data_IF_137316540968
#
_entry.id   IF_137316540968
#
_cell.length_a   1.000
_cell.length_b   1.000
_cell.length_c   1.000
_cell.angle_alpha   90.00
_cell.angle_beta   90.00
_cell.angle_gamma   90.00
#
_symmetry.space_group_name_H-M   'P 1'
#
loop_
_entity.id
_entity.type
_entity.pdbx_description
1 polymer ?
#
# COMPACT_ATOMS: atom_id res chain seq x y z
N UNK A 1 26.33 9.14 51.68
CA UNK A 1 26.39 8.02 50.63
C UNK A 1 25.54 7.98 49.63
N UNK A 2 24.13 8.60 49.97
CA UNK A 2 23.18 8.12 49.10
C UNK A 2 23.14 9.23 47.90
N UNK A 3 23.47 10.45 47.72
CA UNK A 3 23.51 11.40 46.94
C UNK A 3 24.59 11.12 45.65
N UNK A 4 25.80 10.74 45.84
CA UNK A 4 26.73 10.38 45.10
C UNK A 4 26.19 9.46 44.13
N UNK A 5 25.26 8.11 44.49
CA UNK A 5 24.78 7.15 43.72
C UNK A 5 23.88 7.88 42.76
N UNK A 6 22.85 8.70 43.44
CA UNK A 6 21.87 9.35 42.45
C UNK A 6 22.48 10.12 41.98
N UNK A 7 23.70 10.89 42.26
CA UNK A 7 24.14 11.35 40.60
C UNK A 7 24.76 10.83 39.53
N UNK A 8 25.70 9.76 39.83
CA UNK A 8 25.84 9.01 38.88
C UNK A 8 25.42 8.10 38.21
N UNK A 9 23.74 7.73 38.78
CA UNK A 9 22.38 7.32 37.86
C UNK A 9 21.82 8.42 37.14
N UNK A 10 21.71 9.32 37.95
CA UNK A 10 21.33 10.55 37.01
C UNK A 10 21.93 10.67 35.38
N UNK A 11 23.04 11.07 36.31
CA UNK A 11 24.59 11.19 34.65
C UNK A 11 24.68 10.21 33.50
N UNK A 12 24.46 9.07 34.09
CA UNK A 12 24.16 7.96 33.16
C UNK A 12 23.55 7.53 31.92
N UNK A 13 21.61 8.01 33.56
CA UNK A 13 20.68 7.76 32.53
C UNK A 13 20.92 9.29 31.90
N UNK A 14 20.71 10.37 31.75
CA UNK A 14 21.24 11.88 30.97
C UNK A 14 22.29 11.34 29.70
N UNK A 15 23.09 10.78 29.98
CA UNK A 15 24.37 10.02 29.00
C UNK A 15 23.69 8.86 27.79
N UNK A 16 22.92 7.97 28.35
CA UNK A 16 22.08 6.96 27.41
C UNK A 16 20.94 7.38 26.73
N UNK A 17 20.34 8.54 27.33
CA UNK A 17 19.49 9.86 26.43
C UNK A 17 19.81 10.19 25.72
N UNK A 18 21.25 10.88 25.70
CA UNK A 18 21.75 11.61 24.42
C UNK A 18 22.19 10.86 23.76
N UNK A 19 22.81 9.47 23.91
CA UNK A 19 23.46 8.23 23.25
C UNK A 19 22.10 7.79 22.02
N UNK A 20 20.74 7.12 22.67
CA UNK A 20 19.93 7.02 22.00
C UNK A 20 19.04 8.16 21.30
N UNK A 21 19.57 9.77 21.63
CA UNK A 21 18.91 10.85 20.50
C UNK A 21 19.54 10.93 19.72
N UNK A 22 20.84 10.32 19.28
CA UNK A 22 22.24 10.34 18.56
C UNK A 22 22.68 9.16 17.20
N UNK A 23 22.11 8.03 18.01
CA UNK A 23 21.53 6.84 17.32
C UNK A 23 21.95 7.19 15.88
N UNK A 24 22.88 6.59 14.88
CA UNK A 24 23.01 6.86 13.58
C UNK A 24 21.64 5.59 12.86
N UNK A 25 21.56 6.37 11.96
CA UNK A 25 20.68 5.99 10.64
C UNK A 25 20.97 4.37 10.09
N UNK A 26 22.29 4.26 10.29
CA UNK A 26 23.48 3.56 9.32
C UNK A 26 22.86 1.63 10.93
N UNK A 27 22.24 2.20 11.80
CA UNK A 27 21.99 1.18 12.77
C UNK A 27 20.62 0.75 12.40
N UNK A 28 19.48 1.25 12.04
CA UNK A 28 18.26 1.19 12.00
C UNK A 28 18.47 -0.03 10.49
N UNK A 29 19.13 0.62 9.26
CA UNK A 29 19.20 0.25 8.20
C UNK A 29 20.18 -1.45 8.01
N UNK A 30 20.81 -1.90 9.32
CA UNK A 30 21.02 -3.17 9.74
C UNK A 30 20.25 -3.77 9.86
N UNK A 31 18.83 -3.48 10.82
CA UNK A 31 18.02 -4.23 11.37
C UNK A 31 17.20 -4.76 10.40
N UNK A 32 16.84 -4.07 8.85
CA UNK A 32 16.06 -4.61 8.17
C UNK A 32 16.11 -5.59 7.93
N UNK A 33 15.00 -6.03 7.47
CA UNK A 33 15.00 -8.10 7.15
C UNK A 33 15.51 -8.10 5.55
N UNK A 34 15.97 -9.24 4.85
CA UNK A 34 16.92 -9.63 4.05
C UNK A 34 15.70 -8.75 2.73
N UNK A 35 14.48 -9.09 2.79
CA UNK A 35 13.31 -8.33 1.81
C UNK A 35 13.63 -6.92 1.60
N UNK A 36 14.04 -6.20 2.40
CA UNK A 36 14.55 -4.78 2.04
C UNK A 36 16.59 -4.53 1.89
N UNK A 37 16.75 -3.88 0.73
CA UNK A 37 17.69 -3.36 0.26
C UNK A 37 17.89 -1.94 0.39
N UNK A 38 19.07 -1.17 1.07
CA UNK A 38 19.63 0.00 1.46
C UNK A 38 20.65 0.39 1.28
N UNK A 39 20.95 0.86 -0.26
CA UNK A 39 22.46 1.40 -0.43
C UNK A 39 23.19 2.08 0.39
N UNK A 40 22.25 3.21 0.58
CA UNK A 40 23.09 4.39 1.70
C UNK A 40 22.23 4.81 2.22
N UNK A 41 22.63 5.44 3.60
CA UNK A 41 21.67 6.14 4.63
C UNK A 41 22.38 6.87 5.68
N UNK A 42 21.24 8.04 5.74
CA UNK A 42 22.01 9.42 6.07
C UNK A 42 21.22 9.72 6.91
N UNK A 43 21.67 10.85 8.51
CA UNK A 43 20.70 10.94 9.55
C UNK A 43 21.34 10.00 10.77
N UNK A 44 19.71 10.26 11.54
CA UNK A 44 19.30 9.37 12.61
C UNK A 44 18.92 8.28 12.53
N UNK A 45 18.12 7.23 13.56
CA UNK A 45 16.77 6.67 13.85
C UNK A 45 15.88 7.40 13.57
N UNK A 46 15.68 8.58 14.05
CA UNK A 46 14.53 9.62 14.17
C UNK A 46 14.25 10.34 13.38
N UNK A 47 15.19 10.41 12.54
CA UNK A 47 14.87 11.50 11.05
C UNK A 47 15.98 11.16 10.36
N UNK A 48 16.01 10.52 9.34
CA UNK A 48 17.08 10.63 8.46
C UNK A 48 16.52 10.06 7.02
N UNK A 49 18.05 9.64 5.79
CA UNK A 49 17.14 9.20 4.74
C UNK A 49 18.06 7.98 4.10
N UNK A 50 17.34 7.08 3.30
CA UNK A 50 18.11 6.39 2.49
C UNK A 50 17.90 6.50 1.00
N UNK A 51 19.07 5.99 0.35
CA UNK A 51 19.01 6.02 -1.12
C UNK A 51 19.12 4.86 -1.64
N UNK A 52 18.56 4.26 -2.45
CA UNK A 52 18.18 3.59 -3.57
C UNK A 52 17.58 2.00 -2.83
N UNK A 53 16.45 2.43 -2.36
CA UNK A 53 15.95 1.47 -0.93
C UNK A 53 14.59 0.51 -2.46
N UNK A 54 14.57 -0.40 -1.92
CA UNK A 54 14.22 -1.61 -2.81
C UNK A 54 13.74 -2.43 -2.06
N UNK A 55 12.12 -3.43 -2.46
CA UNK A 55 11.85 -4.09 -1.76
C UNK A 55 11.44 -5.20 -2.12
N UNK A 56 11.58 -6.42 -1.57
CA UNK A 56 11.38 -7.31 -2.15
C UNK A 56 9.84 -8.10 -2.40
N UNK A 57 9.06 -8.17 -3.21
CA UNK A 57 7.75 -8.72 -3.78
C UNK A 57 7.95 -9.92 -4.12
N UNK A 58 7.20 -11.10 -3.55
CA UNK A 58 7.07 -12.34 -4.00
C UNK A 58 9.12 -12.64 -5.10
N UNK A 59 9.77 -12.60 -4.71
CA UNK A 59 10.64 -12.96 -5.22
C UNK A 59 11.54 -11.70 -6.08
N UNK A 60 10.71 -10.69 -6.25
CA UNK A 60 11.02 -9.90 -7.05
C UNK A 60 11.50 -8.19 -6.53
N UNK A 61 12.75 -7.47 -6.96
CA UNK A 61 12.56 -6.05 -6.24
C UNK A 61 12.14 -4.94 -6.86
N UNK A 62 11.40 -4.44 -6.47
CA UNK A 62 10.41 -2.88 -6.23
C UNK A 62 11.22 -1.65 -6.11
N UNK A 63 11.23 -0.80 -6.47
CA UNK A 63 12.31 0.36 -5.96
C UNK A 63 11.59 1.52 -5.56
N UNK A 64 12.02 1.46 -4.70
CA UNK A 64 11.04 2.52 -3.58
C UNK A 64 12.12 3.78 -3.61
N UNK A 65 13.46 3.95 -4.41
CA UNK A 65 14.24 4.27 -4.44
C UNK A 65 14.41 5.39 -3.24
N UNK A 66 14.72 6.88 -3.11
CA UNK A 66 15.03 7.66 -2.24
C UNK A 66 13.89 7.56 -0.95
N UNK A 67 13.97 7.07 0.41
CA UNK A 67 13.09 7.18 1.44
C UNK A 67 13.73 7.82 2.14
N UNK A 68 12.62 9.14 3.01
CA UNK A 68 13.33 9.85 4.39
C UNK A 68 12.07 9.58 5.51
N UNK A 69 12.07 9.01 6.23
CA UNK A 69 11.64 9.01 7.21
C UNK A 69 11.50 9.84 8.70
N UNK A 70 10.99 9.93 9.34
CA UNK A 70 10.57 10.70 10.71
C UNK A 70 9.78 9.75 11.31
N UNK A 71 10.63 9.64 12.79
CA UNK A 71 10.04 8.60 14.02
C UNK A 71 9.99 9.76 15.16
N UNK A 72 8.24 9.31 15.12
CA UNK A 72 7.78 10.64 16.83
C UNK A 72 7.75 9.40 17.71
N UNK A 73 8.24 9.57 18.66
CA UNK A 73 8.50 8.60 20.08
C UNK A 73 7.44 8.73 20.82
N UNK A 74 6.77 9.98 20.84
CA UNK A 74 5.12 10.29 20.93
C UNK A 74 4.27 9.22 20.34
N UNK A 75 3.92 9.14 19.57
CA UNK A 75 3.69 8.86 18.03
C UNK A 75 2.85 7.28 18.25
N UNK A 76 3.80 6.65 19.21
CA UNK A 76 3.90 5.23 19.73
C UNK A 76 2.57 4.99 20.83
N UNK A 77 2.19 5.88 21.41
CA UNK A 77 1.19 5.98 22.38
C UNK A 77 0.03 6.23 21.62
N UNK A 78 -0.44 6.79 20.52
CA UNK A 78 -1.70 7.02 19.41
C UNK A 78 -1.56 6.07 18.01
N UNK A 79 -0.14 5.10 17.56
CA UNK A 79 -0.24 4.29 16.66
C UNK A 79 0.21 5.46 15.33
N UNK A 80 0.60 6.59 15.09
CA UNK A 80 1.65 7.06 14.57
C UNK A 80 2.64 7.37 14.64
N UNK A 81 3.78 6.31 14.57
CA UNK A 81 4.96 5.82 15.36
C UNK A 81 6.10 6.77 14.12
N UNK A 82 5.33 6.62 13.02
CA UNK A 82 6.57 6.75 11.75
C UNK A 82 6.11 7.39 10.62
N UNK A 83 6.46 8.27 10.00
CA UNK A 83 6.35 9.23 8.68
C UNK A 83 7.18 8.64 7.60
N UNK A 84 6.57 8.16 6.42
CA UNK A 84 7.55 7.66 5.50
C UNK A 84 7.57 8.26 3.93
N UNK A 85 8.34 8.90 3.62
CA UNK A 85 8.06 9.80 2.71
C UNK A 85 8.87 8.59 1.09
N UNK A 86 8.63 8.34 0.01
CA UNK A 86 9.36 7.78 -0.79
C UNK A 86 9.26 8.23 -2.20
N UNK A 87 10.22 8.61 -2.84
CA UNK A 87 10.09 9.15 -4.28
C UNK A 87 11.28 8.62 -5.18
N UNK A 88 10.84 8.13 -5.95
CA UNK A 88 11.30 7.07 -7.86
C UNK A 88 10.21 7.98 -9.01
N UNK A 89 11.44 7.89 -9.81
CA UNK A 89 10.26 8.89 -10.73
C UNK A 89 9.27 9.80 -10.71
N UNK A 90 8.48 9.43 -11.06
CA UNK A 90 6.91 9.87 -11.22
C UNK A 90 6.41 9.27 -9.76
N UNK A 91 6.79 8.07 -9.25
CA UNK A 91 6.39 7.62 -7.89
C UNK A 91 6.59 8.48 -7.05
N UNK A 92 5.84 8.64 -5.94
CA UNK A 92 5.35 9.44 -4.76
C UNK A 92 4.50 8.53 -3.90
N UNK A 93 5.09 8.60 -2.90
CA UNK A 93 4.62 7.46 -1.40
C UNK A 93 4.86 8.56 -0.43
N UNK A 94 4.02 8.72 0.18
CA UNK A 94 3.91 9.50 1.97
C UNK A 94 2.99 8.77 2.88
N UNK A 95 3.35 8.29 3.84
CA UNK A 95 2.47 7.69 4.82
C UNK A 95 2.96 7.77 6.31
N UNK A 96 1.80 7.58 6.88
CA UNK A 96 1.83 8.00 8.62
C UNK A 96 1.71 6.40 9.15
N UNK A 97 2.40 6.07 9.95
CA UNK A 97 2.18 4.77 10.03
C UNK A 97 2.82 4.12 11.86
N UNK A 98 1.69 3.08 12.37
CA UNK A 98 2.67 2.73 13.42
C UNK A 98 1.86 1.10 13.93
N UNK A 99 3.07 0.91 14.98
CA UNK A 99 2.37 -0.41 15.40
C UNK A 99 1.57 0.08 17.38
N UNK A 100 0.37 -0.56 17.54
CA UNK A 100 -0.61 -0.49 18.41
C UNK A 100 0.01 -1.08 19.43
N UNK A 101 0.21 -1.10 21.17
CA UNK A 101 0.57 -2.46 22.06
C UNK A 101 -0.72 -3.17 21.47
N UNK A 102 -1.32 -3.77 21.00
CA UNK A 102 -1.92 -4.88 20.65
C UNK A 102 -1.29 -5.78 19.45
N UNK A 103 0.12 -4.92 18.63
CA UNK A 103 0.29 -5.88 17.62
C UNK A 103 -0.29 -5.55 16.77
N UNK A 104 -1.08 -4.65 16.40
CA UNK A 104 -1.96 -3.80 15.37
C UNK A 104 -1.05 -2.93 14.48
N UNK A 105 -0.71 -3.20 13.14
CA UNK A 105 -0.39 -2.00 12.32
C UNK A 105 -1.67 -1.31 11.79
N UNK A 106 -1.17 0.09 11.82
CA UNK A 106 -1.78 1.27 11.47
C UNK A 106 -1.29 2.17 10.84
N UNK A 107 -1.66 2.23 9.81
CA UNK A 107 -1.75 3.11 8.74
C UNK A 107 -2.78 4.50 8.73
N UNK A 108 -2.35 6.24 8.86
CA UNK A 108 -3.41 6.81 8.55
C UNK A 108 -2.26 8.07 7.47
N UNK A 109 -3.65 8.48 6.69
CA UNK A 109 -3.13 9.57 5.27
C UNK A 109 -1.73 8.92 4.85
N UNK A 110 -2.11 7.99 3.86
CA UNK A 110 -1.27 7.21 3.38
C UNK A 110 -1.44 8.01 1.75
N UNK A 111 -1.11 8.96 0.83
CA UNK A 111 -1.16 9.23 -0.48
C UNK A 111 -0.10 8.48 -1.35
N UNK A 112 -0.30 7.77 -2.03
CA UNK A 112 -0.22 6.91 -2.82
C UNK A 112 -0.01 7.42 -4.79
N UNK A 113 0.99 7.60 -4.99
CA UNK A 113 1.00 7.86 -6.76
C UNK A 113 2.21 6.67 -7.21
N UNK A 114 1.73 6.31 -8.35
CA UNK A 114 2.88 4.99 -8.53
C UNK A 114 2.30 4.35 -10.18
N UNK A 115 2.87 3.61 -11.01
CA UNK A 115 2.47 3.06 -11.84
C UNK A 115 2.40 1.87 -11.87
N UNK A 116 0.84 1.30 -12.24
CA UNK A 116 0.54 -0.01 -11.72
C UNK A 116 1.19 -1.32 -12.41
N UNK A 117 2.28 -1.31 -12.80
CA UNK A 117 2.87 -2.21 -13.32
C UNK A 117 3.28 -2.68 -12.40
N UNK A 118 3.74 -2.53 -11.63
CA UNK A 118 3.81 -3.61 -9.90
C UNK A 118 3.12 -4.38 -9.68
N UNK A 119 1.72 -4.39 -10.27
CA UNK A 119 0.73 -5.68 -10.10
C UNK A 119 1.07 -6.36 -10.85
N UNK A 120 1.93 -6.40 -11.97
CA UNK A 120 2.28 -7.66 -12.22
C UNK A 120 3.59 -8.95 -12.11
N UNK A 121 4.02 -8.08 -10.75
CA UNK A 121 4.93 -9.00 -9.53
C UNK A 121 3.89 -10.18 -8.82
N UNK A 122 3.08 -9.20 -8.28
CA UNK A 122 1.72 -10.10 -7.43
C UNK A 122 0.86 -10.94 -8.22
N UNK A 123 0.53 -10.82 -9.62
CA UNK A 123 -0.63 -11.30 -10.42
C UNK A 123 0.00 -11.07 -11.92
N UNK A 124 -0.41 -12.56 -12.37
CA UNK A 124 -0.44 -12.24 -13.85
C UNK A 124 -0.84 -11.49 -14.83
N UNK A 125 -1.04 -10.32 -14.68
CA UNK A 125 -1.88 -9.38 -14.79
C UNK A 125 -1.28 -8.45 -15.71
N UNK A 126 -1.90 -8.21 -16.96
CA UNK A 126 -0.94 -7.25 -18.08
C UNK A 126 -1.19 -5.88 -17.91
N UNK A 127 -1.53 -5.48 -17.04
CA UNK A 127 -2.74 -3.69 -16.94
C UNK A 127 -1.68 -3.00 -17.01
N UNK A 128 -1.45 -1.45 -17.57
CA UNK A 128 -0.78 -0.30 -17.17
C UNK A 128 -1.72 0.53 -16.84
N UNK A 129 -0.67 1.68 -16.55
CA UNK A 129 -1.84 2.70 -16.12
C UNK A 129 -1.26 3.63 -14.82
N UNK A 130 -1.62 4.48 -14.66
CA UNK A 130 -1.26 5.19 -13.28
C UNK A 130 -2.15 4.97 -12.04
N UNK A 131 -1.73 4.69 -10.57
CA UNK A 131 -2.52 4.41 -9.37
C UNK A 131 -2.48 5.90 -8.68
N UNK A 132 -3.42 6.36 -8.22
CA UNK A 132 -3.80 7.49 -7.37
C UNK A 132 -4.40 6.76 -6.10
N UNK A 133 -3.99 6.30 -4.86
CA UNK A 133 -4.31 6.21 -3.61
C UNK A 133 -4.20 7.15 -2.68
N UNK A 134 -5.52 7.47 -1.86
CA UNK A 134 -5.37 8.07 -0.79
C UNK A 134 -6.17 7.82 0.13
N UNK A 135 -5.45 6.87 0.88
CA UNK A 135 -6.28 6.23 2.34
C UNK A 135 -6.04 6.90 3.94
N UNK A 136 -7.45 6.83 4.02
CA UNK A 136 -7.66 7.68 5.55
C UNK A 136 -6.89 7.07 6.11
N UNK A 137 -7.76 5.81 6.59
CA UNK A 137 -6.98 4.55 7.43
C UNK A 137 -7.27 3.07 7.12
N UNK A 138 -6.00 2.80 7.18
CA UNK A 138 -5.78 1.14 7.33
C UNK A 138 -5.47 1.03 8.87
N UNK A 139 -6.49 -0.25 9.20
CA UNK A 139 -5.88 -1.05 10.08
C UNK A 139 -5.63 -2.56 9.58
N UNK A 140 -4.53 -3.13 9.93
CA UNK A 140 -4.43 -4.75 10.26
C UNK A 140 -4.28 -5.36 11.15
N UNK A 141 -5.00 -6.35 12.06
CA UNK A 141 -4.83 -7.47 12.81
C UNK A 141 -3.35 -7.52 13.10
N UNK A 142 -3.17 -8.42 14.30
CA UNK A 142 -1.57 -9.22 14.22
C UNK A 142 -1.85 -10.31 13.43
N UNK A 143 -3.07 -10.89 12.98
CA UNK A 143 -3.32 -12.24 12.13
C UNK A 143 -2.98 -11.79 11.12
N UNK A 144 -2.64 -10.42 10.41
CA UNK A 144 -2.34 -9.78 8.39
C UNK A 144 -3.38 -9.34 7.93
N UNK A 145 -4.88 -9.78 8.72
CA UNK A 145 -5.97 -9.74 8.09
C UNK A 145 -6.46 -7.70 8.27
N UNK A 146 -6.74 -7.17 7.26
CA UNK A 146 -7.07 -5.99 7.57
C UNK A 146 -8.58 -5.79 7.82
N UNK A 147 -8.71 -5.02 9.10
CA UNK A 147 -9.70 -4.95 9.99
C UNK A 147 -10.53 -3.34 9.42
N UNK A 148 -9.98 -2.51 8.89
CA UNK A 148 -10.81 -1.24 9.15
C UNK A 148 -10.15 -0.67 7.48
N UNK A 149 -10.72 0.06 6.55
CA UNK A 149 -10.07 0.09 5.19
C UNK A 149 -11.05 1.65 4.59
N UNK A 150 -10.55 2.79 4.63
CA UNK A 150 -11.49 3.94 4.36
C UNK A 150 -10.34 4.57 3.58
N UNK A 151 -10.81 5.04 2.43
CA UNK A 151 -9.84 5.82 1.18
C UNK A 151 -10.68 5.68 -0.23
N UNK A 152 -9.65 6.29 -0.84
CA UNK A 152 -10.05 6.39 -2.58
C UNK A 152 -8.85 6.28 -3.39
N UNK A 153 -9.42 5.10 -4.44
CA UNK A 153 -8.46 4.56 -5.36
C UNK A 153 -8.53 5.28 -6.70
N UNK A 154 -8.09 5.99 -7.41
CA UNK A 154 -8.10 6.37 -8.68
C UNK A 154 -7.12 5.56 -9.59
N UNK A 155 -7.60 4.65 -10.54
CA UNK A 155 -6.59 4.15 -12.01
C UNK A 155 -6.68 4.85 -13.02
N UNK A 156 -5.84 5.96 -13.25
CA UNK A 156 -6.04 6.61 -14.72
C UNK A 156 -5.16 5.95 -15.67
N UNK A 157 -5.80 6.18 -16.91
CA UNK A 157 -4.75 5.65 -17.80
C UNK A 157 -5.20 4.34 -18.31
N UNK A 158 -6.16 3.66 -17.71
CA UNK A 158 -5.73 2.21 -17.58
C UNK A 158 -6.09 1.42 -19.11
N UNK A 159 -5.28 0.77 -19.20
CA UNK A 159 -4.97 -0.15 -20.01
C UNK A 159 -4.92 -1.79 -20.30
N UNK A 160 -5.34 -2.46 -20.87
CA UNK A 160 -4.78 -3.86 -21.08
C UNK A 160 -3.98 -4.53 -21.88
N UNK A 161 -2.87 -4.90 -21.65
CA UNK A 161 -1.29 -4.74 -22.46
C UNK A 161 -1.32 -6.32 -22.96
N UNK A 162 -2.06 -5.87 -24.46
CA UNK A 162 -2.27 -6.90 -25.46
C UNK A 162 -0.69 -7.81 -26.10
N UNK A 163 -1.06 -8.56 -26.96
CA UNK A 163 0.33 -9.11 -27.97
C UNK A 163 0.31 -8.00 -29.01
N UNK A 164 -0.86 -7.72 -29.51
CA UNK A 164 -1.02 -7.19 -30.55
C UNK A 164 -1.59 -5.40 -30.39
N UNK A 165 -0.62 -5.01 -29.13
CA UNK A 165 -0.79 -3.74 -28.54
C UNK A 165 -2.11 -3.04 -27.60
N UNK A 166 -1.59 -2.17 -26.84
CA UNK A 166 -2.05 -1.58 -25.68
C UNK A 166 -3.97 -1.22 -25.98
N UNK A 167 -4.95 -2.23 -25.33
CA UNK A 167 -5.99 -1.85 -25.49
C UNK A 167 -6.54 -0.73 -24.48
N UNK A 168 -6.89 0.65 -24.78
CA UNK A 168 -7.38 1.34 -23.69
C UNK A 168 -8.93 1.45 -23.10
N UNK A 169 -8.96 0.90 -21.63
CA UNK A 169 -9.96 0.58 -21.04
C UNK A 169 -10.56 2.13 -20.61
N UNK A 170 -10.12 3.10 -20.10
CA UNK A 170 -10.35 4.57 -19.24
C UNK A 170 -10.02 4.60 -18.43
N UNK A 171 -10.73 5.67 -17.54
CA UNK A 171 -10.53 5.42 -15.68
C UNK A 171 -11.35 5.11 -14.80
N UNK A 172 -11.05 4.89 -13.84
CA UNK A 172 -11.71 4.21 -12.72
C UNK A 172 -11.27 4.42 -11.19
N UNK A 173 -12.66 4.63 -10.65
CA UNK A 173 -12.31 5.18 -8.90
C UNK A 173 -12.96 3.96 -8.27
N UNK A 174 -12.53 3.67 -7.34
CA UNK A 174 -13.00 2.49 -6.24
C UNK A 174 -13.08 3.52 -4.85
N UNK A 175 -14.28 3.67 -4.56
CA UNK A 175 -14.48 4.36 -2.89
C UNK A 175 -14.22 3.00 -1.95
N UNK A 176 -13.76 3.22 -0.98
CA UNK A 176 -13.56 2.38 0.24
C UNK A 176 -14.32 2.38 1.22
N UNK A 177 -15.03 2.09 2.27
CA UNK A 177 -15.29 2.29 3.68
C UNK A 177 -15.40 1.11 4.22
N UNK A 178 -15.25 1.41 5.79
CA UNK A 178 -15.39 0.26 6.37
C UNK A 178 -16.67 0.45 7.68
N UNK A 179 -17.13 -0.73 7.79
CA UNK A 179 -18.31 -0.10 8.56
C UNK A 179 -18.85 -1.38 9.29
N UNK A 180 -19.99 -1.94 9.98
CA UNK A 180 -20.62 -2.70 10.73
C UNK A 180 -20.38 -4.34 9.91
N UNK A 181 -20.73 -4.31 8.70
CA UNK A 181 -20.75 -5.39 7.90
C UNK A 181 -19.12 -5.76 7.52
N UNK A 182 -18.49 -4.95 7.86
CA UNK A 182 -16.76 -5.17 7.30
C UNK A 182 -16.69 -4.25 6.35
N UNK A 183 -15.46 -4.48 5.54
CA UNK A 183 -14.82 -3.53 4.62
C UNK A 183 -15.62 -3.79 3.02
N UNK A 184 -16.18 -2.32 2.94
CA UNK A 184 -16.57 -2.68 1.12
C UNK A 184 -16.17 -1.68 0.17
N UNK A 185 -16.06 -1.97 -1.04
CA UNK A 185 -15.72 -1.10 -1.65
C UNK A 185 -16.61 -0.89 -2.86
N UNK A 186 -16.93 0.31 -3.79
CA UNK A 186 -17.11 0.51 -5.16
C UNK A 186 -16.87 0.68 -5.97
N UNK A 187 -16.46 -0.18 -6.97
CA UNK A 187 -15.70 1.02 -7.66
C UNK A 187 -17.04 1.41 -8.80
N UNK A 188 -16.54 2.20 -10.31
CA UNK A 188 -17.08 2.89 -10.87
C UNK A 188 -16.04 3.48 -12.09
N UNK A 189 -16.70 3.92 -13.18
CA UNK A 189 -16.10 4.27 -14.42
C UNK A 189 -16.46 5.48 -14.34
N UNK A 190 -15.21 6.40 -14.57
CA UNK A 190 -15.49 7.96 -15.12
C UNK A 190 -15.34 7.94 -16.20
N UNK A 191 -14.56 7.54 -16.86
CA UNK A 191 -14.62 7.82 -18.46
C UNK A 191 -13.92 6.56 -18.97
N UNK A 192 -14.16 6.15 -20.42
CA UNK A 192 -13.27 4.65 -21.11
C UNK A 192 -14.14 4.31 -22.15
N UNK A 193 -13.41 3.48 -22.94
CA UNK A 193 -14.02 2.43 -23.30
C UNK A 193 -14.27 1.46 -23.22
N UNK A 194 -14.29 0.86 -21.89
CA UNK A 194 -14.63 -0.32 -20.87
C UNK A 194 -15.51 0.68 -19.58
N UNK A 195 -16.91 -0.23 -19.60
CA UNK A 195 -17.97 0.24 -18.52
C UNK A 195 -17.77 -0.66 -17.74
N UNK A 196 -17.01 0.31 -16.17
CA UNK A 196 -17.05 -1.19 -15.21
C UNK A 196 -17.57 -0.70 -13.85
N UNK A 197 -18.85 -1.47 -13.13
CA UNK A 197 -19.35 -1.22 -12.19
C UNK A 197 -19.05 -2.59 -11.57
N UNK A 198 -19.12 -2.17 -9.68
CA UNK A 198 -18.93 -3.43 -9.24
C UNK A 198 -18.56 -2.98 -7.94
N UNK A 199 -18.79 -3.62 -6.98
CA UNK A 199 -18.68 -3.74 -5.75
C UNK A 199 -17.74 -4.74 -5.29
N UNK A 200 -16.99 -4.75 -4.24
CA UNK A 200 -16.36 -5.91 -3.04
C UNK A 200 -16.95 -5.60 -1.92
N UNK A 201 -16.46 -6.86 -1.16
CA UNK A 201 -16.85 -6.65 0.38
C UNK A 201 -15.42 -8.09 0.86
N UNK A 202 -15.03 -7.72 2.20
CA UNK A 202 -14.40 -8.18 3.11
C UNK A 202 -14.82 -8.21 4.69
N UNK A 203 -15.31 -9.45 5.14
CA UNK A 203 -15.46 -9.94 6.60
C UNK A 203 -14.84 -10.78 7.33
N UNK A 204 -13.79 -10.28 7.91
CA UNK A 204 -12.66 -11.41 8.71
C UNK A 204 -11.50 -11.64 7.14
N UNK A 205 -12.04 -13.14 7.26
CA UNK A 205 -11.33 -13.56 5.90
C UNK A 205 -12.23 -13.97 4.63
N UNK A 206 -13.37 -13.72 4.75
CA UNK A 206 -14.66 -14.10 3.97
C UNK A 206 -14.41 -12.95 2.82
N UNK A 207 -14.27 -12.73 1.55
CA UNK A 207 -14.58 -11.96 0.26
C UNK A 207 -15.61 -12.35 -0.22
N UNK A 208 -16.07 -11.28 -1.47
CA UNK A 208 -16.41 -11.12 -2.12
C UNK A 208 -16.74 -10.07 -3.20
N UNK A 209 -16.72 -10.10 -4.49
CA UNK A 209 -16.66 -8.94 -5.45
C UNK A 209 -16.97 -9.74 -6.48
N UNK A 210 -18.38 -8.07 -6.94
CA UNK A 210 -19.49 -8.81 -8.10
C UNK A 210 -19.00 -7.18 -9.16
N UNK A 211 -18.78 -7.74 -10.24
CA UNK A 211 -18.45 -6.28 -11.23
C UNK A 211 -19.50 -6.77 -12.36
N UNK A 212 -20.22 -5.91 -12.95
CA UNK A 212 -20.28 -6.13 -14.58
C UNK A 212 -19.33 -4.81 -15.47
N UNK A 213 -19.30 -5.53 -16.38
CA UNK A 213 -18.11 -4.86 -17.67
C UNK A 213 -18.98 -4.73 -18.69
N UNK A 214 -19.05 -3.63 -19.50
CA UNK A 214 -19.75 -3.40 -21.09
C UNK A 214 -19.33 -2.70 -21.37
N UNK A 215 -19.28 -1.75 -22.90
CA UNK A 215 -18.78 -0.92 -23.99
C UNK A 215 -17.88 -1.56 -24.84
N UNK A 216 -17.21 -0.17 -25.59
CA UNK A 216 -16.61 -0.99 -26.48
C UNK A 216 -15.51 -2.34 -26.32
N UNK A 217 -14.30 -1.88 -25.51
CA UNK A 217 -13.54 -2.21 -24.95
C UNK A 217 -13.85 -3.84 -24.78
N UNK A 218 -15.02 -4.48 -24.09
CA UNK A 218 -15.52 -5.46 -23.60
C UNK A 218 -15.58 -6.32 -24.89
N UNK A 219 -15.69 -5.87 -26.13
CA UNK A 219 -15.52 -6.62 -27.42
C UNK A 219 -14.67 -7.02 -28.25
N UNK A 220 -13.29 -6.21 -27.36
CA UNK A 220 -11.97 -6.79 -28.00
C UNK A 220 -11.74 -8.18 -27.61
N UNK A 221 -11.22 -8.87 -28.68
CA UNK A 221 -10.91 -10.32 -28.72
C UNK A 221 -9.82 -10.61 -27.74
N UNK A 222 -8.61 -9.55 -27.38
CA UNK A 222 -7.76 -10.06 -26.97
C UNK A 222 -8.38 -10.13 -25.40
N UNK A 223 -9.11 -8.81 -24.74
CA UNK A 223 -9.55 -8.85 -23.66
C UNK A 223 -10.65 -9.79 -23.00
N UNK A 224 -11.63 -9.97 -24.23
CA UNK A 224 -12.58 -11.28 -23.66
C UNK A 224 -11.68 -12.43 -23.59
N UNK A 225 -10.29 -12.98 -24.08
CA UNK A 225 -9.53 -14.14 -23.95
C UNK A 225 -8.93 -13.94 -22.41
N UNK A 226 -8.97 -12.80 -22.32
CA UNK A 226 -7.71 -12.75 -20.92
C UNK A 226 -9.45 -13.05 -19.39
N UNK A 227 -10.65 -12.22 -19.94
CA UNK A 227 -11.51 -12.47 -18.86
C UNK A 227 -11.80 -13.82 -19.05
N UNK A 228 -12.23 -14.29 -19.88
CA UNK A 228 -12.82 -15.25 -19.94
C UNK A 228 -12.98 -16.75 -19.05
N UNK A 229 -12.13 -16.72 -18.21
CA UNK A 229 -12.11 -17.43 -17.00
C UNK A 229 -12.58 -16.77 -15.63
N UNK A 230 -12.77 -15.45 -15.63
CA UNK A 230 -13.49 -14.90 -14.64
C UNK A 230 -14.58 -14.79 -14.39
N UNK A 231 -14.96 -13.96 -16.18
CA UNK A 231 -16.38 -13.58 -16.61
C UNK A 231 -17.34 -14.29 -17.13
N UNK A 232 -18.26 -14.18 -16.91
CA UNK A 232 -19.74 -15.03 -17.36
C UNK A 232 -20.42 -13.98 -18.48
N UNK A 233 -20.65 -14.38 -19.87
CA UNK A 233 -21.03 -13.45 -20.60
C UNK A 233 -22.59 -12.89 -20.59
N UNK A 234 -22.97 -11.72 -20.92
CA UNK A 234 -24.43 -11.05 -20.25
C UNK A 234 -24.90 -10.87 -21.76
N UNK A 235 -25.80 -9.99 -21.82
CA UNK A 235 -26.38 -9.32 -23.16
C UNK A 235 -26.14 -7.92 -22.91
N UNK A 236 -25.45 -7.50 -22.42
CA UNK A 236 -24.71 -6.39 -22.58
C UNK A 236 -23.17 -6.41 -22.47
N UNK A 237 -22.61 -7.57 -22.01
CA UNK A 237 -21.37 -7.90 -21.65
C UNK A 237 -20.84 -8.79 -21.06
N UNK A 238 -20.44 -9.17 -19.88
CA UNK A 238 -19.83 -9.72 -18.39
C UNK A 238 -19.77 -9.42 -17.09
N UNK A 239 -19.95 -10.59 -16.76
CA UNK A 239 -20.04 -10.31 -15.78
C UNK A 239 -19.38 -11.52 -14.23
N UNK A 240 -18.97 -10.91 -13.90
CA UNK A 240 -17.86 -11.27 -12.99
C UNK A 240 -18.58 -11.67 -11.53
N UNK A 241 -18.33 -12.57 -10.58
CA UNK A 241 -19.01 -13.12 -9.84
C UNK A 241 -17.95 -13.86 -8.67
N UNK A 242 -17.20 -13.32 -7.89
CA UNK A 242 -16.30 -14.26 -6.77
C UNK A 242 -16.28 -14.17 -5.66
N UNK A 243 -16.20 -15.82 -4.78
CA UNK A 243 -16.25 -14.93 -3.50
C UNK A 243 -14.82 -16.44 -3.09
N UNK A 244 -14.71 -15.88 -2.01
CA UNK A 244 -13.85 -17.07 -1.26
C UNK A 244 -13.32 -16.32 0.01
N UNK A 245 -12.05 -17.56 0.89
CA UNK A 245 -11.37 -16.99 1.61
C UNK A 245 -9.74 -16.63 1.60
N UNK A 246 -9.25 -15.61 2.58
CA UNK A 246 -7.78 -15.00 2.61
C UNK A 246 -7.26 -15.82 2.88
#
# INVERSE_FOLDING_TARGET
>A
MSNRRFFIALSAALFAVLLLARLPASIATKLLPPSVSVSTSSGSIWEGSAAHVQVQLNGKWFALGRVDWELHPFGILVGDAVTIRSKWGSQHIDVSAGVTLSGEIRVSNAAIHTDIGWVKTLLPLFIAGDLNADIEELRITASGLPAVLTGRIVWENAAWQAVGGDVSLGTYVVDIATDESGISGRVMTLKGALELTGEFGLKGDAYSVAANLSGAAARNEAFQQAIALLAVPTESGYRIDLSGTL
#
